data_IF_266420853416
#
_entry.id   IF_266420853416
#
_cell.length_a   1.000
_cell.length_b   1.000
_cell.length_c   1.000
_cell.angle_alpha   90.00
_cell.angle_beta   90.00
_cell.angle_gamma   90.00
#
_symmetry.space_group_name_H-M   'P 1'
#
loop_
_entity.id
_entity.type
_entity.pdbx_description
1 polymer ?
#
# COMPACT_ATOMS: atom_id res chain seq x y z
N UNK A 1 -9.75 -12.00 1.10
CA UNK A 1 -9.16 -11.85 0.08
C UNK A 1 -10.18 -11.61 -1.31
N UNK A 2 -9.35 -10.38 -1.65
CA UNK A 2 -10.22 -10.24 -3.04
C UNK A 2 -9.58 -9.62 -4.39
N UNK A 3 -9.52 -10.24 -5.86
CA UNK A 3 -8.98 -10.50 -6.70
C UNK A 3 -9.90 -8.84 -7.55
N UNK A 4 -9.46 -7.72 -8.24
CA UNK A 4 -9.94 -7.26 -9.05
C UNK A 4 -9.31 -7.01 -10.34
N UNK A 5 -10.25 -6.99 -11.37
CA UNK A 5 -9.55 -6.79 -13.10
C UNK A 5 -10.37 -6.12 -13.43
N UNK A 6 -10.24 -4.76 -13.96
CA UNK A 6 -10.50 -3.79 -14.56
C UNK A 6 -9.99 -3.66 -16.18
N UNK A 7 -10.83 -3.49 -16.57
CA UNK A 7 -10.75 -3.04 -18.51
C UNK A 7 -11.71 -2.10 -18.66
N UNK A 8 -11.16 -0.71 -18.62
CA UNK A 8 -12.05 0.09 -19.05
C UNK A 8 -11.11 1.42 -19.98
N UNK A 9 -12.33 2.50 -20.49
CA UNK A 9 -12.05 3.58 -21.37
C UNK A 9 -11.79 4.55 -20.53
N UNK A 10 -10.86 5.16 -20.65
CA UNK A 10 -10.35 6.52 -19.79
C UNK A 10 -11.53 7.67 -20.26
N UNK A 11 -11.63 8.36 -19.17
CA UNK A 11 -12.35 9.82 -19.42
C UNK A 11 -11.06 10.53 -19.79
N UNK A 12 -11.37 11.71 -19.87
CA UNK A 12 -10.90 13.07 -20.07
C UNK A 12 -10.23 13.53 -18.59
N UNK A 13 -10.74 13.49 -17.64
CA UNK A 13 -10.20 13.81 -16.28
C UNK A 13 -9.00 12.93 -15.82
N UNK A 14 -9.08 11.85 -15.80
CA UNK A 14 -8.30 10.54 -16.15
C UNK A 14 -6.94 11.02 -16.58
N UNK A 15 -7.18 10.79 -18.16
CA UNK A 15 -5.60 11.12 -19.07
C UNK A 15 -5.05 12.51 -18.56
N UNK A 16 -5.82 13.46 -18.28
CA UNK A 16 -5.43 14.77 -17.62
C UNK A 16 -4.58 14.37 -16.43
N UNK A 17 -5.02 13.77 -15.49
CA UNK A 17 -4.58 13.96 -14.46
C UNK A 17 -3.10 13.00 -14.09
N UNK A 18 -3.08 11.81 -15.20
CA UNK A 18 -2.06 10.85 -15.18
C UNK A 18 -0.69 11.27 -16.30
N UNK A 19 -1.24 12.27 -17.34
CA UNK A 19 -0.69 12.46 -18.58
C UNK A 19 -0.34 11.00 -19.67
N UNK A 20 -2.19 10.18 -19.82
CA UNK A 20 -2.24 9.44 -20.47
C UNK A 20 -1.98 8.87 -21.73
N UNK A 21 -1.66 8.38 -22.97
CA UNK A 21 -1.12 8.72 -24.23
C UNK A 21 -2.69 7.63 -24.90
N UNK A 22 -3.28 6.75 -23.98
CA UNK A 22 -4.02 5.57 -24.94
C UNK A 22 -5.25 6.41 -24.09
N UNK A 23 -6.20 5.37 -24.90
CA UNK A 23 -7.96 5.63 -24.90
C UNK A 23 -8.18 4.42 -23.72
N UNK A 24 -7.56 3.71 -23.32
CA UNK A 24 -8.25 2.58 -23.15
C UNK A 24 -6.77 2.16 -21.52
N UNK A 25 -7.26 1.73 -20.42
CA UNK A 25 -6.40 1.15 -19.43
C UNK A 25 -6.83 -0.36 -19.40
N UNK A 26 -5.89 -0.97 -18.64
CA UNK A 26 -5.95 -2.18 -17.54
C UNK A 26 -5.74 -2.15 -16.66
N UNK A 27 -6.31 -2.65 -15.20
CA UNK A 27 -5.98 -2.20 -13.81
C UNK A 27 -6.22 -3.54 -12.96
N UNK A 28 -5.79 -4.17 -12.45
CA UNK A 28 -5.63 -5.44 -11.88
C UNK A 28 -4.76 -5.44 -10.26
N UNK A 29 -5.20 -5.93 -9.28
CA UNK A 29 -4.95 -5.68 -7.88
C UNK A 29 -5.60 -7.17 -7.19
N UNK A 30 -5.17 -7.31 -5.97
CA UNK A 30 -4.96 -8.42 -4.83
C UNK A 30 -4.77 -7.21 -3.63
N UNK A 31 -6.58 -7.47 -3.03
CA UNK A 31 -6.06 -6.82 -1.58
C UNK A 31 -6.35 -8.24 -0.84
N UNK A 32 -6.13 -7.62 0.11
CA UNK A 32 -6.22 -8.92 1.66
C UNK A 32 -5.97 -8.26 2.86
N UNK A 33 -7.30 -8.55 3.90
CA UNK A 33 -7.61 -8.50 5.09
C UNK A 33 -7.70 -9.59 6.00
N UNK A 34 -6.82 -9.78 6.86
CA UNK A 34 -6.79 -11.16 8.11
C UNK A 34 -7.63 -10.65 9.50
N UNK A 35 -8.45 -11.18 9.66
CA UNK A 35 -9.13 -10.72 10.97
C UNK A 35 -8.87 -11.82 12.02
N UNK A 36 -7.85 -12.31 12.34
CA UNK A 36 -7.83 -13.30 13.49
C UNK A 36 -8.78 -13.50 14.69
N UNK A 37 -8.80 -14.30 15.02
CA UNK A 37 -10.19 -14.65 16.50
C UNK A 37 -9.68 -14.52 17.31
N UNK A 38 -8.26 -14.63 17.13
CA UNK A 38 -7.04 -14.58 18.54
C UNK A 38 -6.36 -13.12 18.86
N UNK A 39 -6.94 -12.11 19.64
CA UNK A 39 -6.70 -10.82 20.03
C UNK A 39 -5.52 -10.61 19.93
N UNK A 40 -4.16 -11.56 20.28
CA UNK A 40 -3.24 -11.13 20.11
C UNK A 40 -2.32 -11.09 19.10
N UNK A 41 -3.14 -11.82 17.58
CA UNK A 41 -2.32 -12.29 16.62
C UNK A 41 -2.91 -10.74 15.61
N UNK A 42 -2.13 -10.17 15.20
CA UNK A 42 -1.95 -8.60 14.81
C UNK A 42 -3.55 -8.67 13.33
N UNK A 43 -4.36 -7.66 13.12
CA UNK A 43 -4.96 -7.61 11.77
C UNK A 43 -3.94 -6.96 11.20
N UNK A 44 -4.17 -7.78 9.53
CA UNK A 44 -3.04 -7.30 8.68
C UNK A 44 -4.27 -7.01 7.37
N UNK A 45 -3.70 -5.97 6.93
CA UNK A 45 -3.75 -4.88 5.54
C UNK A 45 -2.92 -5.68 4.31
N UNK A 46 -3.36 -6.25 3.20
CA UNK A 46 -2.49 -5.61 1.85
C UNK A 46 -2.58 -5.42 0.93
N UNK A 47 -2.78 -4.32 -0.20
CA UNK A 47 -2.97 -4.43 -1.44
C UNK A 47 -1.36 -4.70 -2.09
N UNK A 48 -2.03 -4.84 -3.44
CA UNK A 48 -0.90 -4.70 -4.61
C UNK A 48 -1.90 -4.27 -5.39
N UNK A 49 -1.21 -3.65 -6.20
CA UNK A 49 -1.91 -2.71 -7.74
C UNK A 49 -1.16 -2.49 -9.25
N UNK A 50 -1.53 -3.39 -10.05
CA UNK A 50 -0.93 -2.93 -11.60
C UNK A 50 -2.15 -2.43 -12.14
N UNK A 51 -1.25 -0.94 -13.24
CA UNK A 51 -1.78 -0.43 -13.94
C UNK A 51 -1.43 -0.20 -14.79
N UNK A 52 -1.95 -0.01 -15.92
CA UNK A 52 -1.13 -0.15 -17.29
C UNK A 52 -2.20 0.62 -18.23
N UNK A 53 -1.87 1.63 -19.22
CA UNK A 53 -2.44 2.49 -20.22
C UNK A 53 -0.96 3.09 -21.24
N UNK A 54 -1.95 2.72 -22.30
CA UNK A 54 -0.45 2.45 -23.91
C UNK A 54 1.05 2.15 -23.19
N UNK A 55 1.91 2.62 -23.09
CA UNK A 55 3.17 3.01 -22.82
C UNK A 55 3.73 3.02 -21.48
N UNK A 56 2.87 3.44 -20.79
CA UNK A 56 2.59 4.06 -19.38
C UNK A 56 2.21 2.88 -18.30
N UNK A 57 2.66 2.52 -17.09
CA UNK A 57 2.44 1.33 -16.53
C UNK A 57 3.22 1.52 -15.13
N UNK A 58 2.56 1.11 -14.00
CA UNK A 58 3.40 0.90 -12.74
C UNK A 58 2.61 0.10 -11.95
N UNK A 59 3.16 0.01 -10.56
CA UNK A 59 2.68 -0.58 -9.33
C UNK A 59 2.37 0.34 -8.35
N UNK A 60 1.19 -0.15 -7.52
CA UNK A 60 0.75 0.53 -6.16
C UNK A 60 0.28 -0.69 -5.45
N UNK A 61 0.61 0.16 -4.16
CA UNK A 61 0.34 -0.66 -3.23
C UNK A 61 0.78 -0.38 -1.67
N UNK A 62 0.19 -0.99 -0.89
CA UNK A 62 0.93 -0.83 0.66
C UNK A 62 0.38 -2.17 1.99
N UNK A 63 0.77 -2.30 2.92
CA UNK A 63 0.62 -3.09 4.03
C UNK A 63 1.07 -2.09 5.05
N UNK A 64 -0.33 -2.84 6.04
CA UNK A 64 0.27 -1.92 7.38
C UNK A 64 -0.34 -3.19 8.26
N UNK A 65 -0.04 -2.81 9.27
CA UNK A 65 -0.34 -3.71 10.47
C UNK A 65 -0.86 -3.25 11.65
N UNK A 66 -2.41 -3.64 12.17
CA UNK A 66 -3.52 -3.01 13.30
C UNK A 66 -3.41 -4.33 14.49
N UNK A 67 -2.35 -4.12 15.62
CA UNK A 67 -2.51 -5.14 16.38
C UNK A 67 -3.52 -4.43 17.58
N UNK A 68 -4.41 -5.53 18.13
CA UNK A 68 -5.31 -5.27 19.74
C UNK A 68 -4.53 -4.76 20.61
N UNK A 69 -3.26 -5.71 20.65
CA UNK A 69 -2.05 -5.26 22.00
C UNK A 69 -1.14 -4.94 20.91
N UNK A 70 -0.38 -4.38 21.53
CA UNK A 70 0.87 -3.90 21.08
C UNK A 70 1.85 -4.61 21.81
N UNK A 71 3.05 -5.30 20.90
CA UNK A 71 4.05 -6.11 21.47
C UNK A 71 4.96 -5.27 20.13
N UNK A 72 5.69 -4.95 21.40
CA UNK A 72 6.95 -3.71 20.80
C UNK A 72 8.31 -4.57 19.96
N UNK A 73 8.64 -6.13 20.16
CA UNK A 73 9.23 -6.91 19.47
C UNK A 73 8.52 -7.30 18.29
N UNK A 74 7.00 -7.29 18.42
CA UNK A 74 6.32 -7.57 17.18
C UNK A 74 6.30 -6.81 15.73
N UNK A 75 6.29 -5.22 16.87
CA UNK A 75 6.14 -4.25 15.41
C UNK A 75 7.36 -4.04 15.34
N UNK A 76 8.63 -4.15 16.18
CA UNK A 76 10.16 -4.40 15.29
C UNK A 76 10.50 -4.88 14.54
N UNK A 77 9.96 -6.31 14.61
CA UNK A 77 10.26 -7.52 13.67
C UNK A 77 9.64 -6.85 12.26
N UNK A 78 8.39 -6.60 12.32
CA UNK A 78 7.57 -6.10 11.10
C UNK A 78 7.95 -4.93 10.43
N UNK A 79 8.85 -4.13 11.05
CA UNK A 79 9.27 -3.27 10.25
C UNK A 79 10.78 -3.18 9.62
N UNK A 80 11.64 -4.23 10.23
CA UNK A 80 12.53 -4.58 9.76
C UNK A 80 12.44 -5.36 8.89
N UNK A 81 11.69 -6.28 8.81
CA UNK A 81 11.16 -6.97 7.93
C UNK A 81 11.09 -6.20 6.47
N UNK A 82 9.90 -5.17 6.44
CA UNK A 82 9.77 -4.04 5.27
C UNK A 82 11.02 -3.51 5.12
N UNK A 83 11.68 -3.24 5.79
CA UNK A 83 12.97 -2.28 5.51
C UNK A 83 13.81 -3.27 4.97
N UNK A 84 14.17 -4.64 5.18
CA UNK A 84 15.29 -5.41 4.52
C UNK A 84 14.92 -5.51 3.18
N UNK A 85 13.46 -5.93 2.53
CA UNK A 85 12.79 -5.87 1.76
C UNK A 85 13.10 -4.75 0.93
N UNK A 86 12.88 -3.57 1.19
CA UNK A 86 12.59 -2.13 0.42
C UNK A 86 14.37 -2.14 0.11
N UNK A 87 15.30 -2.19 0.99
CA UNK A 87 16.74 -1.91 1.30
C UNK A 87 17.00 -3.11 -0.19
N UNK A 88 16.95 -3.80 -0.25
CA UNK A 88 16.86 -4.98 -1.44
C UNK A 88 16.92 -4.07 -2.98
N UNK A 89 16.68 -3.35 -2.96
CA UNK A 89 15.67 -2.60 -4.32
C UNK A 89 16.20 -1.12 -4.04
N UNK A 90 16.29 -0.34 -3.11
CA UNK A 90 17.03 1.11 -2.71
C UNK A 90 16.07 1.11 -1.19
N UNK A 91 17.91 2.08 -0.64
CA UNK A 91 18.02 1.88 0.81
C UNK A 91 17.19 3.17 1.19
N UNK A 92 16.76 4.00 -0.05
CA UNK A 92 15.71 5.28 0.34
C UNK A 92 14.26 4.88 0.37
N UNK A 93 13.98 3.83 -0.47
CA UNK A 93 12.44 3.24 -0.09
C UNK A 93 11.57 3.13 1.10
N UNK A 94 12.74 2.93 1.87
CA UNK A 94 11.88 2.58 3.20
C UNK A 94 11.01 3.27 3.67
N UNK A 95 11.97 4.47 4.06
CA UNK A 95 11.63 5.79 4.64
C UNK A 95 10.63 6.57 4.24
N UNK A 96 10.93 6.82 3.16
CA UNK A 96 9.56 7.59 1.88
C UNK A 96 8.16 6.87 1.89
N UNK A 97 8.44 5.82 1.75
CA UNK A 97 7.29 4.51 2.18
C UNK A 97 6.41 4.67 3.20
N UNK A 98 7.40 4.38 4.27
CA UNK A 98 6.97 4.55 5.78
C UNK A 98 6.14 5.91 5.86
N UNK A 99 7.10 6.80 5.59
CA UNK A 99 6.34 8.20 5.72
C UNK A 99 4.76 7.99 5.26
N UNK A 100 4.76 8.18 4.25
CA UNK A 100 3.82 8.17 3.41
C UNK A 100 2.20 6.89 4.10
N UNK A 101 3.21 5.91 4.48
CA UNK A 101 2.12 4.96 4.91
C UNK A 101 1.85 5.99 6.90
N UNK A 102 2.30 6.11 7.07
CA UNK A 102 2.53 6.98 8.69
C UNK A 102 1.35 8.51 8.17
N UNK A 103 1.58 9.35 6.79
CA UNK A 103 0.91 10.55 6.52
C UNK A 103 -0.56 10.00 6.62
N UNK A 104 -0.99 8.90 5.90
CA UNK A 104 -2.10 8.50 4.88
C UNK A 104 -2.92 7.63 6.57
N UNK A 105 -2.09 6.98 7.73
CA UNK A 105 -2.49 6.50 8.35
C UNK A 105 -3.13 7.19 9.73
N UNK A 106 -2.90 8.57 9.72
CA UNK A 106 -2.86 9.85 10.65
C UNK A 106 -4.21 10.45 10.96
N UNK A 107 -4.81 9.80 12.09
CA UNK A 107 -5.92 10.33 12.26
C UNK A 107 -6.07 12.17 12.96
N UNK A 108 -6.18 13.15 12.37
CA UNK A 108 -6.07 14.37 12.94
C UNK A 108 -6.59 14.42 14.14
N UNK A 109 -8.19 14.16 13.87
CA UNK A 109 -9.57 14.77 14.99
C UNK A 109 -8.74 13.84 16.53
N UNK A 110 -8.22 12.65 16.33
CA UNK A 110 -7.70 11.46 17.55
C UNK A 110 -6.21 11.65 18.09
N UNK A 111 -5.52 12.81 17.23
CA UNK A 111 -3.95 12.91 16.81
C UNK A 111 -3.13 11.25 17.35
N UNK A 112 -3.71 10.26 16.74
CA UNK A 112 -3.25 8.99 16.69
C UNK A 112 -2.80 8.38 15.49
N UNK A 113 -2.36 7.53 14.97
CA UNK A 113 -1.94 6.46 14.21
C UNK A 113 -2.96 5.41 13.98
N UNK A 114 -3.50 5.38 12.83
CA UNK A 114 -4.33 3.65 12.91
C UNK A 114 -3.31 2.52 13.17
N UNK A 115 -3.20 1.65 14.31
CA UNK A 115 -1.89 0.39 13.98
C UNK A 115 -0.35 1.35 14.24
N UNK A 116 -0.01 0.15 14.07
CA UNK A 116 2.00 0.25 14.15
C UNK A 116 2.30 1.02 12.91
N UNK A 117 1.61 1.19 11.63
CA UNK A 117 2.02 1.91 10.46
C UNK A 117 2.48 0.46 9.09
N UNK A 118 3.09 0.75 8.38
CA UNK A 118 3.86 0.17 7.61
C UNK A 118 4.66 0.78 6.28
N UNK A 119 4.36 0.30 5.05
CA UNK A 119 4.76 0.87 4.35
C UNK A 119 3.20 1.10 3.29
N UNK A 120 3.46 1.96 2.47
CA UNK A 120 2.55 2.59 1.26
C UNK A 120 3.28 3.24 -0.40
N UNK A 121 3.18 2.42 -1.41
CA UNK A 121 3.25 3.49 -2.50
C UNK A 121 2.86 3.43 -3.85
N UNK A 122 3.17 4.11 -4.67
CA UNK A 122 1.98 4.36 -5.95
C UNK A 122 3.12 4.59 -7.04
N UNK A 123 2.94 4.86 -7.97
CA UNK A 123 3.45 4.92 -9.10
C UNK A 123 5.03 4.11 -9.18
N UNK A 124 5.33 3.25 -8.72
CA UNK A 124 6.68 2.60 -9.13
C UNK A 124 6.65 1.80 -10.03
N UNK A 125 7.50 2.61 -11.37
CA UNK A 125 7.73 1.80 -12.35
C UNK A 125 9.21 1.53 -12.17
#
# INVERSE_FOLDING_TARGET
VRVLICLGKENEKLRKAFDLDADEFFATGVSIVMHPENPHVPIIHMNIRYFESGNTWWFGGGIDLTPVYIVPEDASYFHQTLKSVCDQYDPSCYFKFKKWADDYFYLAHRKETRGIGGIFFDRLS
#
